data_IF_372921983030
#
_entry.id   IF_372921983030
#
_cell.length_a   1.000
_cell.length_b   1.000
_cell.length_c   1.000
_cell.angle_alpha   90.00
_cell.angle_beta   90.00
_cell.angle_gamma   90.00
#
_symmetry.space_group_name_H-M   'P 1'
#
loop_
_entity.id
_entity.type
_entity.pdbx_description
1 polymer ?
#
# COMPACT_ATOMS: atom_id res chain seq x y z
N UNK A 1 -18.56 5.65 26.20
CA UNK A 1 -17.17 4.74 25.41
C UNK A 1 -16.13 5.76 25.38
N UNK A 2 -15.21 5.35 26.38
CA UNK A 2 -13.95 6.08 26.98
C UNK A 2 -13.08 6.05 25.17
N UNK A 3 -12.80 7.32 24.40
CA UNK A 3 -12.25 7.37 23.23
C UNK A 3 -10.66 7.52 23.53
N UNK A 4 -10.54 6.14 23.81
CA UNK A 4 -8.73 6.56 23.64
C UNK A 4 -7.92 7.22 22.99
N UNK A 5 -7.54 8.39 23.46
CA UNK A 5 -6.90 8.98 22.44
C UNK A 5 -5.52 8.70 22.25
N UNK A 6 -5.34 8.10 21.28
CA UNK A 6 -4.29 7.89 20.84
C UNK A 6 -2.82 8.81 20.64
N UNK A 7 -2.30 8.58 21.90
CA UNK A 7 -0.76 9.28 22.62
C UNK A 7 0.32 9.00 21.74
N UNK A 8 0.67 9.73 20.62
CA UNK A 8 1.23 9.88 19.44
C UNK A 8 2.78 10.25 20.26
N UNK A 9 3.32 8.53 20.33
CA UNK A 9 4.54 8.40 20.89
C UNK A 9 5.62 8.02 20.71
N UNK A 10 5.31 7.55 19.30
CA UNK A 10 6.07 7.21 18.33
C UNK A 10 6.96 8.53 17.34
N UNK A 11 8.63 8.24 17.48
CA UNK A 11 9.38 9.56 16.91
C UNK A 11 10.15 9.26 15.89
N UNK A 12 10.30 10.16 14.84
CA UNK A 12 10.83 9.99 13.45
C UNK A 12 12.14 11.21 13.72
N UNK A 13 13.37 10.39 13.15
CA UNK A 13 14.89 11.55 13.38
C UNK A 13 14.95 12.02 11.89
N UNK A 14 14.83 12.85 11.21
CA UNK A 14 15.36 13.37 10.12
C UNK A 14 16.32 14.34 10.18
N UNK A 15 18.15 14.20 9.45
CA UNK A 15 18.77 14.81 9.14
C UNK A 15 18.41 15.52 8.02
N UNK A 16 18.84 17.04 7.84
CA UNK A 16 18.41 18.09 6.40
C UNK A 16 19.60 18.81 6.57
N UNK A 17 19.61 19.33 5.51
CA UNK A 17 20.71 20.80 5.44
C UNK A 17 19.58 21.86 5.57
N UNK A 18 20.76 23.35 5.68
CA UNK A 18 19.63 24.49 6.12
C UNK A 18 18.61 25.09 4.88
N UNK A 19 19.09 24.69 3.51
CA UNK A 19 18.58 25.04 2.32
C UNK A 19 17.13 24.08 2.16
N UNK A 20 16.87 22.51 2.64
CA UNK A 20 16.02 21.85 2.55
C UNK A 20 14.91 22.22 3.85
N UNK A 21 15.56 23.00 5.05
CA UNK A 21 14.80 23.12 6.09
C UNK A 21 13.83 24.17 5.52
N UNK A 22 14.88 25.41 5.32
CA UNK A 22 13.93 26.90 4.66
C UNK A 22 12.72 25.97 3.56
N UNK A 23 13.03 25.52 2.34
CA UNK A 23 12.16 25.16 1.79
C UNK A 23 10.92 24.50 2.86
N UNK A 24 11.13 23.69 3.27
CA UNK A 24 9.64 23.15 4.02
C UNK A 24 9.12 23.95 4.62
N UNK A 25 10.14 24.97 5.43
CA UNK A 25 9.34 25.85 6.57
C UNK A 25 8.26 26.48 5.47
N UNK A 26 9.34 26.96 4.57
CA UNK A 26 8.20 27.69 3.48
C UNK A 26 6.74 27.20 3.19
N UNK A 27 6.70 25.88 2.77
CA UNK A 27 5.71 25.11 2.38
C UNK A 27 4.83 24.70 3.21
N UNK A 28 5.15 24.36 4.34
CA UNK A 28 4.32 24.31 6.13
C UNK A 28 3.58 25.66 5.95
N UNK A 29 4.47 26.78 6.11
CA UNK A 29 3.74 28.36 6.36
C UNK A 29 2.99 28.46 5.66
N UNK A 30 3.11 28.22 3.41
CA UNK A 30 1.76 28.68 2.26
C UNK A 30 0.50 27.39 2.80
N UNK A 31 0.55 26.23 3.96
CA UNK A 31 0.12 24.79 4.22
C UNK A 31 -0.63 25.68 5.45
N UNK A 32 -0.01 26.81 6.02
CA UNK A 32 -0.92 26.89 7.76
C UNK A 32 -0.73 25.88 8.63
N UNK A 33 0.71 25.47 8.25
CA UNK A 33 0.91 23.84 9.06
C UNK A 33 2.15 24.38 10.08
N UNK A 34 2.31 23.50 10.67
CA UNK A 34 3.50 23.52 11.76
C UNK A 34 4.54 22.36 10.51
N UNK A 35 5.95 22.94 10.54
CA UNK A 35 6.62 21.87 9.88
C UNK A 35 6.66 20.56 9.87
N UNK A 36 6.73 20.10 11.51
CA UNK A 36 6.26 18.82 11.71
C UNK A 36 5.03 17.91 11.20
N UNK A 37 3.98 18.43 11.13
CA UNK A 37 2.83 18.49 10.53
C UNK A 37 2.98 18.15 9.06
N UNK A 38 3.18 19.09 8.52
CA UNK A 38 3.17 19.25 6.97
C UNK A 38 4.50 18.06 6.40
N UNK A 39 5.33 17.74 7.42
CA UNK A 39 5.84 16.82 6.31
C UNK A 39 5.54 15.49 6.73
N UNK A 40 5.11 15.15 8.37
CA UNK A 40 4.59 13.86 8.69
C UNK A 40 3.29 13.72 7.85
N UNK A 41 2.25 14.90 7.45
CA UNK A 41 1.67 14.54 5.95
C UNK A 41 1.41 14.55 4.77
N UNK A 42 2.75 15.34 4.45
CA UNK A 42 3.41 14.85 2.90
C UNK A 42 4.06 13.25 2.50
N UNK A 43 4.51 12.78 3.92
CA UNK A 43 5.11 11.46 4.16
C UNK A 43 4.46 10.37 4.07
N UNK A 44 2.96 10.40 4.79
CA UNK A 44 2.25 9.47 4.30
C UNK A 44 1.43 9.63 3.36
N UNK A 45 1.11 10.62 2.90
CA UNK A 45 -0.01 10.56 1.77
C UNK A 45 1.30 10.32 0.78
N UNK A 46 2.10 10.03 0.48
CA UNK A 46 3.43 9.55 -0.52
C UNK A 46 3.45 8.18 0.02
N UNK A 47 3.55 7.67 0.81
CA UNK A 47 3.87 6.07 1.84
C UNK A 47 2.25 5.87 1.06
N UNK A 48 1.36 6.28 1.17
CA UNK A 48 -0.05 5.52 0.70
C UNK A 48 -0.13 5.06 -0.66
N UNK A 49 0.29 6.57 -1.69
CA UNK A 49 0.18 6.28 -2.85
C UNK A 49 1.18 5.10 -3.18
N UNK A 50 2.43 4.82 -2.60
CA UNK A 50 3.31 3.86 -2.82
C UNK A 50 2.34 2.22 -2.53
N UNK A 51 1.98 2.41 -1.31
CA UNK A 51 1.39 1.10 -0.85
C UNK A 51 0.38 0.82 -2.11
N UNK A 52 -0.86 1.75 -2.42
CA UNK A 52 -1.43 1.64 -3.00
C UNK A 52 -1.52 0.97 -4.69
N UNK A 53 -0.11 1.60 -4.78
CA UNK A 53 0.22 1.32 -6.24
C UNK A 53 0.80 -0.17 -6.18
N UNK A 54 1.26 -0.83 -5.20
CA UNK A 54 1.73 -2.00 -5.08
C UNK A 54 0.93 -3.38 -4.29
N UNK A 55 -0.07 -2.90 -3.84
CA UNK A 55 -1.25 -3.91 -2.85
C UNK A 55 -3.02 -4.04 -3.66
N UNK A 56 -3.14 -2.47 -4.33
CA UNK A 56 -4.10 -2.73 -5.68
C UNK A 56 -4.20 -2.91 -6.58
N UNK A 57 -4.51 -4.12 -7.13
CA UNK A 57 -4.73 -3.93 -8.80
C UNK A 57 -6.55 -3.38 -8.63
N UNK A 58 -5.94 -2.32 -10.18
CA UNK A 58 -7.10 -1.31 -10.57
C UNK A 58 -7.18 -2.69 -12.08
N UNK A 59 -8.61 -2.61 -11.89
CA UNK A 59 -8.89 -3.75 -13.17
C UNK A 59 -9.88 -2.86 -14.25
N UNK A 60 -9.58 -2.69 -15.44
CA UNK A 60 -10.68 -1.76 -16.09
C UNK A 60 -12.21 -2.37 -16.13
N UNK A 61 -12.71 -2.02 -16.80
CA UNK A 61 -14.62 -1.96 -16.57
C UNK A 61 -14.21 -3.55 -17.30
N UNK A 62 -14.01 -3.93 -18.41
CA UNK A 62 -13.85 -5.15 -19.09
C UNK A 62 -13.22 -6.62 -18.08
N UNK A 63 -12.11 -5.77 -17.91
CA UNK A 63 -11.53 -6.98 -16.81
C UNK A 63 -12.27 -7.32 -15.60
N UNK A 64 -13.18 -6.20 -15.00
CA UNK A 64 -13.67 -6.39 -13.50
C UNK A 64 -15.17 -7.42 -13.95
N UNK A 65 -15.46 -7.28 -14.83
CA UNK A 65 -16.81 -7.97 -15.61
C UNK A 65 -15.96 -9.91 -15.96
N UNK A 66 -14.99 -9.89 -16.18
CA UNK A 66 -14.41 -11.55 -16.36
C UNK A 66 -13.69 -11.62 -14.93
N UNK A 67 -13.38 -10.76 -14.40
CA UNK A 67 -12.98 -11.16 -12.82
C UNK A 67 -14.00 -11.64 -11.87
N UNK A 68 -15.45 -10.86 -12.01
CA UNK A 68 -16.34 -11.12 -11.06
C UNK A 68 -17.09 -12.48 -11.94
N UNK A 69 -17.30 -12.72 -13.10
CA UNK A 69 -17.89 -14.09 -13.64
C UNK A 69 -16.94 -15.50 -13.27
N UNK A 70 -15.50 -14.67 -13.74
CA UNK A 70 -14.65 -16.17 -12.88
C UNK A 70 -14.91 -16.15 -11.44
N UNK A 71 -15.10 -15.29 -10.53
CA UNK A 71 -15.33 -15.71 -8.61
C UNK A 71 -16.66 -16.46 -8.76
N UNK A 72 -17.87 -15.91 -9.59
CA UNK A 72 -19.09 -16.90 -9.52
C UNK A 72 -19.26 -17.81 -10.38
N UNK A 73 -18.75 -17.70 -11.55
CA UNK A 73 -18.59 -18.86 -11.82
C UNK A 73 -17.59 -20.10 -12.74
N UNK A 74 -16.46 -19.89 -11.80
CA UNK A 74 -15.17 -20.56 -11.49
C UNK A 74 -15.17 -21.64 -13.00
N UNK A 75 -14.25 -21.77 -13.24
CA UNK A 75 -13.93 -22.15 -14.55
C UNK A 75 -13.16 -23.70 -14.27
N UNK A 76 -13.74 -24.70 -14.95
CA UNK A 76 -12.80 -26.14 -14.37
C UNK A 76 -11.37 -25.96 -14.86
N UNK A 77 -10.45 -27.00 -13.88
CA UNK A 77 -8.87 -26.68 -14.00
C UNK A 77 -8.70 -27.15 -15.53
N UNK A 78 -7.93 -26.59 -15.99
CA UNK A 78 -7.31 -27.40 -17.54
C UNK A 78 -6.33 -28.33 -16.89
N UNK A 79 -5.69 -28.63 -18.00
CA UNK A 79 -4.67 -29.65 -18.02
C UNK A 79 -3.55 -29.44 -17.68
N UNK A 80 -2.54 -28.28 -17.87
CA UNK A 80 -1.68 -27.69 -17.43
C UNK A 80 -1.70 -27.26 -16.16
N UNK A 81 -2.75 -26.72 -15.44
CA UNK A 81 -2.76 -26.61 -14.45
C UNK A 81 -2.88 -27.67 -13.55
N UNK A 82 -3.84 -28.77 -13.71
CA UNK A 82 -3.93 -29.86 -13.38
C UNK A 82 -2.16 -30.89 -13.03
N UNK A 83 -1.23 -30.74 -14.20
CA UNK A 83 0.01 -31.20 -14.00
C UNK A 83 0.76 -30.03 -12.67
N UNK A 84 0.48 -29.22 -13.31
CA UNK A 84 1.19 -28.07 -12.18
C UNK A 84 0.74 -28.83 -10.81
N UNK A 85 0.12 -28.82 -10.42
CA UNK A 85 -0.69 -29.17 -9.26
C UNK A 85 -0.06 -30.47 -8.68
N UNK A 86 -0.14 -31.13 -10.04
CA UNK A 86 0.57 -32.82 -9.40
C UNK A 86 2.16 -32.94 -9.03
N UNK A 87 2.49 -31.78 -10.23
CA UNK A 87 4.15 -31.76 -10.02
C UNK A 87 4.31 -31.10 -8.24
N UNK A 88 3.59 -29.91 -8.21
CA UNK A 88 4.15 -29.35 -6.55
C UNK A 88 3.94 -30.20 -5.75
N UNK A 89 2.60 -30.84 -5.93
CA UNK A 89 2.68 -32.40 -4.82
C UNK A 89 3.70 -33.14 -4.83
N UNK A 90 4.59 -33.23 -5.89
CA UNK A 90 5.63 -34.49 -6.01
C UNK A 90 6.52 -34.06 -5.40
N UNK A 91 7.22 -32.92 -5.50
CA UNK A 91 8.07 -31.42 -5.54
C UNK A 91 8.20 -30.83 -3.92
N UNK A 92 7.56 -30.73 -3.44
CA UNK A 92 6.56 -29.60 -2.22
C UNK A 92 5.90 -30.27 -1.04
N UNK A 93 6.30 -31.54 -1.39
CA UNK A 93 6.11 -32.48 0.18
C UNK A 93 7.56 -32.33 1.35
N UNK A 94 7.18 -31.91 1.39
CA UNK A 94 8.21 -31.00 2.82
C UNK A 94 7.16 -31.52 3.70
N UNK A 95 8.35 -32.62 4.84
CA UNK A 95 7.70 -32.70 6.25
C UNK A 95 6.94 -31.70 7.53
#
# INVERSE_FOLDING_TARGET
>A
MPTTETTKQERMHIRLDALSKQKLEKAASYSHKKLSEFVLSQSLAAAESIISEHEQTTLSQADWVLFLDALENPPAKNAKLKEALALHKKLVVRD
#
